data_IF_562888662949
#
_entry.id   IF_562888662949
#
_cell.length_a   1.000
_cell.length_b   1.000
_cell.length_c   1.000
_cell.angle_alpha   90.00
_cell.angle_beta   90.00
_cell.angle_gamma   90.00
#
_symmetry.space_group_name_H-M   'P 1'
#
loop_
_entity.id
_entity.type
_entity.pdbx_description
1 polymer ?
#
# COMPACT_ATOMS: atom_id res chain seq x y z
N UNK A 1 -14.15 -14.14 3.52
CA UNK A 1 -13.80 -13.44 4.39
C UNK A 1 -14.91 -13.84 5.47
N UNK A 2 -14.86 -14.00 6.42
CA UNK A 2 -15.37 -13.84 7.75
C UNK A 2 -15.88 -12.72 8.59
N UNK A 3 -16.44 -12.94 9.71
CA UNK A 3 -17.21 -11.85 10.12
C UNK A 3 -16.07 -11.52 11.44
N UNK A 4 -15.28 -12.11 11.71
CA UNK A 4 -13.99 -11.77 12.52
C UNK A 4 -13.45 -10.66 12.22
N UNK A 5 -13.19 -10.95 10.83
CA UNK A 5 -12.34 -9.44 10.03
C UNK A 5 -12.86 -8.25 10.13
N UNK A 6 -14.57 -8.17 9.82
CA UNK A 6 -14.95 -6.81 9.98
C UNK A 6 -15.38 -6.64 11.46
N UNK A 7 -14.78 -7.45 12.23
CA UNK A 7 -15.17 -6.75 13.79
C UNK A 7 -13.45 -6.35 14.40
N UNK A 8 -12.54 -6.71 13.67
CA UNK A 8 -11.59 -6.14 13.79
C UNK A 8 -10.76 -5.20 13.15
N UNK A 9 -10.98 -4.36 11.90
CA UNK A 9 -11.55 -3.45 11.16
C UNK A 9 -12.37 -2.45 11.85
N UNK A 10 -13.33 -3.19 12.37
CA UNK A 10 -13.90 -1.67 13.64
C UNK A 10 -13.64 -1.47 14.67
N UNK A 11 -12.78 -2.38 15.48
CA UNK A 11 -11.87 -2.21 16.55
C UNK A 11 -10.92 -1.05 16.26
N UNK A 12 -10.12 -1.54 15.22
CA UNK A 12 -9.04 -1.09 14.53
C UNK A 12 -8.80 0.65 14.38
N UNK A 13 -10.43 0.81 13.65
CA UNK A 13 -11.14 1.97 13.34
C UNK A 13 -11.62 2.63 14.98
N UNK A 14 -12.31 2.13 15.45
CA UNK A 14 -12.37 3.06 16.76
C UNK A 14 -11.30 3.33 17.66
N UNK A 15 -10.09 2.70 17.68
CA UNK A 15 -9.02 2.68 18.64
C UNK A 15 -8.24 3.83 17.64
N UNK A 16 -8.44 4.04 16.40
CA UNK A 16 -7.35 4.69 15.73
C UNK A 16 -8.55 6.28 15.93
N UNK A 17 -9.59 6.21 16.34
CA UNK A 17 -10.16 7.61 16.12
C UNK A 17 -9.72 8.20 17.74
N UNK A 18 -9.90 7.19 18.81
CA UNK A 18 -8.94 6.73 20.21
C UNK A 18 -7.72 7.66 20.35
N UNK A 19 -7.01 7.76 19.43
CA UNK A 19 -5.07 7.59 19.49
C UNK A 19 -4.58 6.72 19.99
N UNK A 20 -5.53 5.46 20.42
CA UNK A 20 -4.89 4.58 20.68
C UNK A 20 -4.63 3.25 19.58
N UNK A 21 -4.22 3.81 18.72
CA UNK A 21 -4.01 2.60 17.60
C UNK A 21 -2.14 2.18 17.69
N UNK A 22 -2.02 1.37 18.36
CA UNK A 22 -0.60 1.03 18.74
C UNK A 22 -0.05 0.44 17.00
N UNK A 23 0.96 1.01 16.59
CA UNK A 23 1.70 0.17 15.51
C UNK A 23 2.68 -0.81 15.86
N UNK A 24 3.13 -1.83 15.24
CA UNK A 24 3.71 -3.08 15.07
C UNK A 24 4.68 -3.58 13.86
N UNK A 25 5.61 -2.33 14.36
CA UNK A 25 7.26 -1.98 13.10
C UNK A 25 7.83 -3.18 13.08
N UNK A 26 7.96 -3.61 11.69
CA UNK A 26 8.77 -4.55 11.02
C UNK A 26 9.65 -4.50 10.21
N UNK A 27 10.48 -4.96 10.16
CA UNK A 27 11.60 -4.80 9.17
C UNK A 27 11.26 -5.86 7.41
N UNK A 28 10.81 -5.35 6.17
CA UNK A 28 10.80 -5.80 5.55
C UNK A 28 11.26 -5.12 4.21
N UNK A 29 11.26 -6.05 2.81
CA UNK A 29 11.34 -5.57 1.54
C UNK A 29 10.12 -4.95 1.04
N UNK A 30 9.95 -3.58 0.76
CA UNK A 30 8.58 -3.28 0.52
C UNK A 30 8.00 -3.52 -0.82
N UNK A 31 9.50 -3.99 -2.08
CA UNK A 31 8.77 -4.35 -3.38
C UNK A 31 8.11 -5.52 -2.96
N UNK A 32 8.63 -6.49 -2.32
CA UNK A 32 7.49 -7.53 -2.01
C UNK A 32 6.49 -7.34 -1.38
N UNK A 33 6.16 -6.59 -0.58
CA UNK A 33 4.56 -5.83 0.06
C UNK A 33 3.82 -5.55 -0.90
N UNK A 34 4.15 -4.46 -1.90
CA UNK A 34 3.74 -3.98 -3.47
C UNK A 34 3.16 -4.89 -4.27
N UNK A 35 4.56 -6.43 -4.21
CA UNK A 35 3.89 -7.12 -5.39
C UNK A 35 2.84 -8.02 -5.26
N UNK A 36 2.43 -7.96 -3.54
CA UNK A 36 1.47 -8.64 -2.90
C UNK A 36 0.44 -8.10 -2.74
N UNK A 37 -0.12 -6.67 -2.47
CA UNK A 37 -0.74 -5.91 -3.14
C UNK A 37 -1.41 -6.45 -4.24
N UNK A 38 -0.95 -6.10 -5.24
CA UNK A 38 -1.19 -5.92 -6.49
C UNK A 38 -1.79 -7.47 -7.02
N UNK A 39 -1.37 -8.61 -6.63
CA UNK A 39 -2.01 -9.73 -6.60
C UNK A 39 -3.42 -9.31 -6.33
N UNK A 40 -4.22 -8.42 -6.04
CA UNK A 40 -5.76 -8.33 -6.18
C UNK A 40 -6.02 -7.85 -7.22
N UNK A 41 -6.00 -7.26 -7.80
CA UNK A 41 -5.82 -6.32 -9.49
C UNK A 41 -5.89 -7.65 -10.41
N UNK A 42 -4.68 -8.37 -10.00
CA UNK A 42 -4.40 -9.71 -11.42
C UNK A 42 -5.61 -10.47 -11.35
N UNK A 43 -6.60 -10.43 -10.48
CA UNK A 43 -7.97 -11.39 -10.55
C UNK A 43 -9.30 -10.53 -11.24
N UNK A 44 -8.90 -9.26 -11.81
CA UNK A 44 -9.89 -8.44 -12.86
C UNK A 44 -8.94 -8.40 -14.20
N UNK A 45 -9.44 -9.38 -14.99
CA UNK A 45 -9.20 -9.36 -16.53
C UNK A 45 -9.92 -8.32 -17.54
N UNK A 46 -10.61 -7.65 -16.89
CA UNK A 46 -11.49 -6.59 -16.93
C UNK A 46 -11.12 -4.81 -17.66
N UNK A 47 -9.91 -5.14 -16.50
CA UNK A 47 -9.64 -3.88 -15.79
C UNK A 47 -8.28 -3.64 -16.47
N UNK A 48 -7.72 -3.01 -17.14
CA UNK A 48 -6.16 -2.80 -17.26
C UNK A 48 -5.48 -2.15 -16.25
N UNK A 49 -4.25 -2.50 -15.97
CA UNK A 49 -3.43 -2.29 -14.72
C UNK A 49 -2.08 -2.05 -15.18
N UNK A 50 -1.82 -0.32 -14.30
CA UNK A 50 -0.38 -0.33 -14.90
C UNK A 50 0.72 0.07 -12.89
N UNK A 51 1.26 -0.64 -12.95
CA UNK A 51 2.10 -0.42 -11.45
C UNK A 51 3.60 0.45 -12.07
N UNK A 52 3.74 1.39 -11.49
CA UNK A 52 4.67 2.40 -11.39
C UNK A 52 5.61 2.26 -10.29
N UNK A 53 7.15 1.89 -10.06
CA UNK A 53 7.59 1.70 -8.92
C UNK A 53 8.92 2.70 -9.11
N UNK A 54 9.42 3.71 -8.08
CA UNK A 54 10.49 4.54 -8.35
C UNK A 54 11.74 3.44 -8.44
N UNK A 55 12.82 3.77 -9.13
CA UNK A 55 14.10 2.69 -9.18
C UNK A 55 14.44 2.29 -7.40
N UNK A 56 14.16 3.70 -6.76
CA UNK A 56 15.03 3.12 -5.10
C UNK A 56 14.39 1.90 -4.71
N UNK A 57 13.08 1.53 -5.23
CA UNK A 57 12.20 0.82 -4.37
C UNK A 57 12.61 -0.38 -5.47
N UNK A 58 13.63 -1.26 -5.22
CA UNK A 58 14.13 -2.20 -5.23
C UNK A 58 13.99 -3.37 -4.28
N UNK A 59 14.45 -4.83 -4.94
CA UNK A 59 14.17 -6.25 -3.55
C UNK A 59 15.60 -6.05 -2.57
N UNK A 60 16.08 -4.83 -2.87
CA UNK A 60 16.85 -4.67 -1.33
C UNK A 60 16.54 -3.22 -0.85
N UNK A 61 15.44 -2.81 -0.57
CA UNK A 61 14.58 -1.65 0.00
C UNK A 61 13.71 -2.28 0.49
N UNK A 62 14.58 -2.10 1.64
CA UNK A 62 14.13 -2.72 3.08
C UNK A 62 13.72 -1.20 3.96
N UNK A 63 12.68 -1.85 4.01
CA UNK A 63 11.99 -0.33 5.34
C UNK A 63 11.43 -0.98 6.88
N UNK A 64 11.33 -0.33 7.77
CA UNK A 64 10.85 -0.72 8.92
C UNK A 64 9.68 -0.07 9.24
N UNK A 65 8.39 -0.39 9.51
CA UNK A 65 7.35 -0.50 9.10
C UNK A 65 6.07 -0.97 9.81
N UNK A 66 5.04 -0.45 9.93
CA UNK A 66 3.93 -1.69 10.43
C UNK A 66 3.56 -2.17 8.91
N UNK A 67 4.02 -3.11 8.50
CA UNK A 67 3.52 -4.33 7.29
C UNK A 67 2.41 -4.37 7.02
N UNK A 68 1.72 -4.67 8.46
CA UNK A 68 0.19 -5.46 8.18
C UNK A 68 -0.83 -4.24 7.85
N UNK A 69 -0.82 -3.09 8.74
CA UNK A 69 -1.02 -1.86 8.48
C UNK A 69 -0.62 -1.29 6.82
N UNK A 70 0.48 -1.19 6.58
CA UNK A 70 0.19 -0.43 5.21
C UNK A 70 0.25 -1.55 3.70
N UNK A 71 -0.22 -2.96 4.36
CA UNK A 71 -0.54 -3.39 3.10
C UNK A 71 -2.51 -4.17 3.45
N UNK A 72 -2.85 -3.18 4.48
CA UNK A 72 -4.43 -2.79 4.76
C UNK A 72 -4.74 -2.27 3.71
N UNK A 73 -4.05 -0.73 3.81
CA UNK A 73 -4.40 0.51 3.53
C UNK A 73 -4.03 0.42 2.21
N UNK A 74 -3.24 0.13 1.65
CA UNK A 74 -2.78 -0.58 -0.33
C UNK A 74 -3.71 -1.31 -0.50
N UNK A 75 -4.30 -2.34 0.35
CA UNK A 75 -5.43 -3.08 -0.53
C UNK A 75 -6.94 -2.51 -0.30
N UNK A 76 -6.84 -1.98 0.35
CA UNK A 76 -8.31 -0.84 0.68
C UNK A 76 -8.43 0.19 -0.43
N UNK A 77 -7.38 0.93 -0.68
CA UNK A 77 -7.42 1.80 -1.60
C UNK A 77 -7.71 1.05 -3.29
N UNK A 78 -6.37 -0.02 -3.31
CA UNK A 78 -6.78 -1.00 -4.73
C UNK A 78 -8.39 -1.52 -4.72
N UNK A 79 -8.82 -1.83 -3.86
CA UNK A 79 -9.84 -3.18 -3.65
C UNK A 79 -11.19 -1.76 -4.24
N UNK A 80 -10.83 -0.53 -3.41
CA UNK A 80 -11.98 -0.10 -4.32
C UNK A 80 -12.04 0.49 -5.43
N UNK A 81 -10.55 1.44 -5.68
CA UNK A 81 -10.56 1.82 -7.22
C UNK A 81 -11.08 0.26 -8.46
N UNK A 82 -10.58 -0.72 -7.63
CA UNK A 82 -11.45 -1.84 -8.79
C UNK A 82 -13.12 -2.33 -8.57
N UNK A 83 -13.25 -1.59 -7.37
CA UNK A 83 -14.56 -1.39 -7.22
C UNK A 83 -15.60 -0.94 -8.13
N UNK A 84 -14.63 0.55 -8.06
CA UNK A 84 -15.59 1.56 -8.74
C UNK A 84 -15.13 1.50 -9.95
N UNK A 85 -14.20 0.77 -10.80
CA UNK A 85 -14.17 0.61 -12.48
C UNK A 85 -14.24 -0.67 -12.84
N UNK A 86 -15.56 -0.80 -13.60
CA UNK A 86 -15.71 -1.48 -14.31
C UNK A 86 -15.05 -2.50 -15.58
N UNK A 87 -14.82 -1.26 -16.33
CA UNK A 87 -13.96 -1.19 -17.55
C UNK A 87 -13.36 0.14 -17.57
N UNK A 88 -12.12 -0.45 -17.49
CA UNK A 88 -10.72 1.26 -17.63
C UNK A 88 -9.80 0.78 -17.41
N UNK A 89 -8.73 1.23 -16.74
CA UNK A 89 -7.45 1.19 -16.07
C UNK A 89 -7.45 1.46 -14.38
N UNK A 90 -6.89 0.86 -13.94
CA UNK A 90 -5.79 1.06 -12.36
C UNK A 90 -4.75 1.43 -12.60
N UNK A 91 -4.13 2.86 -12.10
CA UNK A 91 -2.86 3.22 -11.60
C UNK A 91 -2.20 3.03 -10.64
N UNK A 92 -1.06 2.21 -9.72
CA UNK A 92 -0.68 2.35 -8.80
C UNK A 92 0.73 2.82 -9.20
N UNK A 93 1.18 3.68 -8.23
CA UNK A 93 2.30 4.38 -8.10
C UNK A 93 3.24 4.48 -6.32
N UNK A 94 4.42 3.96 -6.64
CA UNK A 94 5.22 4.18 -5.48
C UNK A 94 6.23 5.02 -5.50
N UNK A 95 6.63 6.24 -4.94
CA UNK A 95 7.38 7.40 -4.74
C UNK A 95 8.28 7.82 -3.96
N UNK A 96 9.76 7.81 -4.07
CA UNK A 96 10.20 8.35 -2.85
C UNK A 96 10.64 9.78 -3.13
N UNK A 97 9.90 10.37 -2.20
CA UNK A 97 9.46 12.17 -1.98
C UNK A 97 11.03 12.78 -1.82
N UNK A 98 11.96 12.02 -0.98
CA UNK A 98 12.92 12.77 -0.51
C UNK A 98 14.25 12.27 -0.14
N UNK A 99 14.94 11.62 -1.36
CA UNK A 99 16.20 11.06 -1.41
C UNK A 99 17.33 12.25 -1.72
N UNK A 100 16.80 12.56 -0.13
CA UNK A 100 18.09 13.67 0.15
C UNK A 100 19.55 13.17 0.16
N UNK A 101 20.35 13.59 -0.97
CA UNK A 101 21.70 13.56 -0.87
C UNK A 101 23.05 13.95 -0.05
N UNK A 102 22.86 13.33 0.94
CA UNK A 102 23.87 13.07 2.23
C UNK A 102 24.58 11.66 2.27
N UNK A 103 25.91 11.72 1.81
CA UNK A 103 26.86 10.62 1.74
C UNK A 103 26.65 9.43 2.59
N UNK A 104 25.22 9.25 3.66
CA UNK A 104 25.01 8.23 4.47
C UNK A 104 23.45 7.87 3.89
N UNK A 105 23.21 6.79 4.50
CA UNK A 105 21.38 6.97 3.94
C UNK A 105 20.52 6.93 4.44
N UNK A 106 19.59 7.68 4.47
CA UNK A 106 18.96 8.44 5.05
C UNK A 106 17.70 7.67 6.21
N UNK A 107 18.19 7.88 7.36
CA UNK A 107 17.70 6.95 8.32
C UNK A 107 15.93 7.28 8.09
N UNK A 108 15.61 8.23 7.94
CA UNK A 108 14.08 8.39 7.20
C UNK A 108 13.51 8.92 5.93
N UNK A 109 12.78 7.63 5.29
CA UNK A 109 12.45 7.99 4.12
C UNK A 109 10.86 8.15 3.82
N UNK A 110 10.89 9.28 2.98
CA UNK A 110 8.99 9.66 2.64
C UNK A 110 9.16 8.98 1.22
N UNK A 111 7.94 8.13 1.15
CA UNK A 111 7.04 7.41 0.16
C UNK A 111 5.51 7.82 0.30
N UNK A 112 5.71 8.61 -1.21
CA UNK A 112 4.17 8.35 -1.77
C UNK A 112 3.70 7.26 -2.60
N UNK A 113 2.72 6.57 -2.00
CA UNK A 113 1.38 5.94 -2.53
C UNK A 113 0.38 6.75 -3.72
N UNK A 114 0.54 6.55 -4.59
CA UNK A 114 -0.74 6.93 -5.07
C UNK A 114 -1.74 6.08 -6.19
N UNK A 115 -2.81 5.84 -5.68
CA UNK A 115 -3.68 4.45 -6.01
C UNK A 115 -4.99 5.95 -6.93
N UNK A 116 -4.78 5.80 -8.65
CA UNK A 116 -5.67 5.97 -8.97
C UNK A 116 -6.39 5.25 -10.06
N UNK A 117 -8.12 5.68 -10.20
CA UNK A 117 -8.81 4.69 -11.28
C UNK A 117 -9.86 5.59 -12.09
N UNK A 118 -10.12 4.95 -13.02
CA UNK A 118 -10.82 5.89 -13.90
C UNK A 118 -12.55 5.57 -13.46
N UNK A 119 -12.62 4.99 -13.05
CA UNK A 119 -14.59 4.51 -12.72
C UNK A 119 -15.24 5.44 -11.68
N UNK A 120 -16.26 5.39 -11.19
CA UNK A 120 -17.10 5.94 -10.36
C UNK A 120 -17.74 5.05 -9.20
#
# INVERSE_FOLDING_TARGET
QGLLVIINDILDFQACQKNELTLQPSTFDLRTCLDECMQIIRKNPQVAFTLFVDKFINHEFIIETDRTRLKQVLSNLISNALKFTEEGNVFVSAKVLNANSSLEAPSVVEIEFVVQDSGI
#
